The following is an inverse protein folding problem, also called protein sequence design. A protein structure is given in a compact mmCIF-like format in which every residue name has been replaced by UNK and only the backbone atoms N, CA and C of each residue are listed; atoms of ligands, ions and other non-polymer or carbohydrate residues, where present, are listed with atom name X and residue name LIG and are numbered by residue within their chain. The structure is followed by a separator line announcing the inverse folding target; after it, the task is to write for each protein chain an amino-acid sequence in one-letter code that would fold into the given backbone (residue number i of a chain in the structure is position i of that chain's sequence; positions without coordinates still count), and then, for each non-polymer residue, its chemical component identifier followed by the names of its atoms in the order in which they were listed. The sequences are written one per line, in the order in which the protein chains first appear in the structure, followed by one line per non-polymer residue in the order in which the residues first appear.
data_IF_134603350896
#
_entry.id   IF_134603350896
#
_cell.length_a   1.000
_cell.length_b   1.000
_cell.length_c   1.000
_cell.angle_alpha   90.00
_cell.angle_beta   90.00
_cell.angle_gamma   90.00
#
_symmetry.space_group_name_H-M   'P 1'
#
loop_
_entity.id
_entity.type
_entity.pdbx_description
1 polymer ?
#
# COMPACT_ATOMS: atom_id res chain seq x y z
N UNK A 1 -11.82 4.00 -10.72
CA UNK A 1 -11.12 3.67 -9.82
C UNK A 1 -9.82 3.36 -9.96
N UNK A 2 -8.68 3.20 -9.79
CA UNK A 2 -7.37 2.97 -9.78
C UNK A 2 -6.98 1.90 -8.38
N UNK A 3 -5.90 0.88 -8.91
CA UNK A 3 -5.65 -0.14 -8.15
C UNK A 3 -3.83 0.36 -7.93
N UNK A 4 -3.01 0.62 -7.05
CA UNK A 4 -2.16 0.71 -6.77
C UNK A 4 -1.28 -0.36 -5.97
N UNK A 5 -0.21 -0.94 -6.56
CA UNK A 5 0.17 -2.14 -6.06
C UNK A 5 1.70 -1.52 -5.99
N UNK A 6 2.28 -1.95 -4.90
CA UNK A 6 3.86 -1.83 -4.88
C UNK A 6 4.73 -3.01 -3.82
N UNK A 7 5.34 -3.73 -4.30
CA UNK A 7 6.37 -5.05 -4.14
C UNK A 7 7.41 -4.69 -3.88
N UNK A 8 8.10 -4.90 -2.79
CA UNK A 8 9.07 -4.80 -2.18
C UNK A 8 9.91 -5.75 -2.14
N UNK A 9 11.15 -5.86 -1.92
CA UNK A 9 12.23 -6.86 -1.43
C UNK A 9 13.04 -5.94 -0.63
N UNK A 10 13.39 -7.00 0.70
CA UNK A 10 14.18 -6.25 1.29
C UNK A 10 15.98 -6.14 1.42
N UNK A 11 16.71 -5.48 1.88
CA UNK A 11 18.22 -5.72 1.84
C UNK A 11 18.40 -6.81 3.02
N UNK A 12 19.51 -7.61 3.49
CA UNK A 12 19.47 -8.86 4.07
C UNK A 12 19.36 -8.65 5.38
N UNK A 13 19.61 -7.47 5.84
CA UNK A 13 19.18 -7.03 7.47
C UNK A 13 18.54 -6.18 8.30
N UNK A 14 17.36 -5.62 6.88
CA UNK A 14 15.88 -5.40 7.57
C UNK A 14 15.61 -6.43 8.49
N UNK A 15 14.91 -5.87 9.81
CA UNK A 15 14.42 -6.64 10.93
C UNK A 15 12.86 -6.92 10.82
N UNK A 16 12.59 -7.74 11.46
CA UNK A 16 10.95 -8.48 11.06
C UNK A 16 10.36 -6.79 12.14
N UNK A 17 11.00 -6.46 13.16
CA UNK A 17 10.38 -5.49 13.74
C UNK A 17 10.24 -4.51 12.96
N UNK A 18 11.32 -3.72 12.32
CA UNK A 18 11.05 -2.13 10.69
C UNK A 18 10.15 -2.82 10.06
N UNK A 19 9.79 -4.06 9.84
CA UNK A 19 9.23 -4.59 8.42
C UNK A 19 7.72 -4.04 9.48
N UNK A 20 7.27 -4.55 10.21
CA UNK A 20 5.96 -4.25 11.11
C UNK A 20 6.00 -3.16 11.34
N UNK A 21 6.49 -1.97 12.04
CA UNK A 21 6.48 -0.90 11.79
C UNK A 21 6.20 -0.14 10.68
N UNK A 22 7.11 -0.46 9.80
CA UNK A 22 6.39 -0.36 8.27
C UNK A 22 5.17 -0.49 8.32
N UNK A 23 4.79 -1.50 8.08
CA UNK A 23 3.38 -1.73 7.72
C UNK A 23 2.31 -1.24 8.34
N UNK A 24 2.42 -0.90 9.99
CA UNK A 24 1.62 0.03 10.61
C UNK A 24 1.37 1.07 10.41
N UNK A 25 2.91 1.75 9.67
CA UNK A 25 2.92 3.28 8.96
C UNK A 25 2.14 3.10 7.93
N UNK A 26 2.01 1.91 7.09
CA UNK A 26 1.11 2.15 5.82
C UNK A 26 -0.41 2.02 6.00
N UNK A 27 -0.73 1.35 6.73
CA UNK A 27 -1.90 0.74 7.17
C UNK A 27 -2.92 2.12 7.68
N UNK A 28 -2.03 3.08 8.07
CA UNK A 28 -2.55 4.19 8.34
C UNK A 28 -2.89 5.36 7.19
N UNK A 29 -2.26 5.38 5.83
CA UNK A 29 -2.70 6.22 5.16
C UNK A 29 -4.35 6.62 4.76
N UNK A 30 -5.28 5.63 4.49
CA UNK A 30 -6.29 6.03 4.98
C UNK A 30 -7.02 6.83 5.69
N UNK A 31 -6.51 6.86 7.02
CA UNK A 31 -6.76 8.20 7.90
C UNK A 31 -6.34 9.13 7.96
N UNK A 32 -4.87 8.94 7.29
CA UNK A 32 -3.79 10.10 7.38
C UNK A 32 -3.90 10.81 5.87
N UNK A 33 -4.48 10.40 4.53
CA UNK A 33 -4.21 10.56 3.53
C UNK A 33 -6.18 10.72 2.99
N UNK A 34 -6.72 11.87 2.85
CA UNK A 34 -8.19 11.70 2.00
C UNK A 34 -7.91 11.10 0.80
N UNK A 35 -7.77 11.15 0.00
CA UNK A 35 -7.19 10.22 -1.38
C UNK A 35 -6.94 9.29 -1.65
N UNK A 36 -6.81 8.63 -0.16
CA UNK A 36 -6.65 6.81 -0.35
C UNK A 36 -8.29 6.58 0.47
N UNK A 37 -8.93 5.82 -0.56
CA UNK A 37 -9.79 5.05 -0.48
C UNK A 37 -9.76 3.86 0.40
N UNK A 38 -8.78 2.71 0.29
CA UNK A 38 -8.59 1.81 0.65
C UNK A 38 -6.84 1.78 0.47
N UNK A 39 -6.67 0.90 1.67
CA UNK A 39 -5.00 0.41 1.72
C UNK A 39 -4.91 -0.85 2.52
N UNK A 40 -4.39 -1.61 1.88
CA UNK A 40 -3.75 -2.84 2.49
C UNK A 40 -1.95 -3.15 2.59
N UNK A 41 -1.57 -3.81 3.20
CA UNK A 41 -0.28 -3.94 3.25
C UNK A 41 0.16 -5.57 4.18
N UNK A 42 1.12 -5.72 4.28
CA UNK A 42 1.90 -7.03 4.69
C UNK A 42 3.11 -7.43 4.02
N UNK A 43 3.60 -8.49 5.14
CA UNK A 43 4.86 -9.13 4.99
C UNK A 43 4.34 -10.70 4.07
N UNK A 44 5.31 -10.85 3.28
CA UNK A 44 5.04 -12.02 2.48
C UNK A 44 4.55 -13.20 3.70
N UNK A 45 3.85 -14.19 3.44
CA UNK A 45 3.32 -15.39 4.04
C UNK A 45 4.57 -16.86 3.75
N UNK A 46 5.53 -16.39 2.80
CA UNK A 46 6.61 -17.60 2.14
C UNK A 46 5.64 -18.70 1.60
N UNK A 47 5.00 -18.74 1.23
CA UNK A 47 4.07 -20.29 0.84
C UNK A 47 5.16 -20.46 -0.61
N UNK A 48 5.61 -19.44 -1.40
CA UNK A 48 5.97 -19.99 -2.44
C UNK A 48 7.57 -18.95 -2.81
N UNK A 49 8.47 -19.79 -3.22
CA UNK A 49 9.85 -19.50 -3.64
C UNK A 49 9.64 -18.34 -4.25
N UNK A 50 10.63 -17.18 -4.74
CA UNK A 50 10.66 -16.20 -5.66
C UNK A 50 9.96 -14.81 -5.26
N UNK A 51 9.11 -14.96 -4.56
CA UNK A 51 8.22 -13.97 -3.82
C UNK A 51 8.75 -12.71 -3.41
N UNK A 52 8.22 -11.48 -4.27
CA UNK A 52 8.62 -10.57 -2.84
C UNK A 52 8.23 -10.19 -1.32
N UNK A 53 9.31 -9.77 -0.69
CA UNK A 53 9.21 -9.91 0.71
C UNK A 53 7.69 -9.02 1.71
N UNK A 54 7.61 -8.21 0.73
CA UNK A 54 6.31 -7.07 1.32
C UNK A 54 5.60 -6.62 0.30
N UNK A 55 3.99 -6.04 0.47
CA UNK A 55 3.27 -5.75 -0.67
C UNK A 55 2.35 -5.04 0.16
N UNK A 56 2.19 -3.85 -0.48
CA UNK A 56 1.11 -2.75 -0.16
C UNK A 56 -0.11 -2.35 -1.42
N UNK A 57 -0.75 -2.61 -1.30
CA UNK A 57 -2.31 -2.34 -2.48
C UNK A 57 -3.22 -1.16 -1.91
N UNK A 58 -3.48 -0.52 -2.70
CA UNK A 58 -4.08 0.82 -2.03
C UNK A 58 -5.45 1.23 -3.62
N UNK A 59 -6.17 1.66 -2.93
CA UNK A 59 -7.19 2.77 -4.33
C UNK A 59 -7.27 3.59 -4.16
N UNK A 60 -7.60 4.54 -5.61
CA UNK A 60 -7.56 5.80 -5.97
C UNK A 60 -8.74 5.98 -6.73
N UNK A 61 -9.35 7.02 -6.36
CA UNK A 61 -10.31 7.92 -7.20
C UNK A 61 -9.89 7.62 -8.91
N UNK A 62 -9.12 7.84 -9.10
CA UNK A 62 -8.00 8.36 -10.58
C UNK A 62 -7.02 8.58 -9.85
N UNK A 63 -6.14 8.87 -11.48
CA UNK A 63 -4.67 9.65 -11.33
C UNK A 63 -4.10 10.47 -10.45
N UNK A 64 -5.20 11.64 -10.20
CA UNK A 64 -4.92 13.04 -9.91
C UNK A 64 -5.12 13.18 -8.37
N UNK A 65 -5.57 11.68 -7.63
CA UNK A 65 -5.76 11.39 -6.47
C UNK A 65 -4.13 10.54 -6.07
N UNK A 66 -3.91 9.62 -6.87
CA UNK A 66 -2.87 9.16 -6.88
C UNK A 66 -1.67 9.78 -6.82
N UNK A 67 -2.04 11.29 -7.36
CA UNK A 67 -0.44 12.02 -7.20
C UNK A 67 -0.36 12.98 -6.04
N UNK A 68 -1.57 13.41 -5.70
CA UNK A 68 -1.84 13.94 -4.42
C UNK A 68 -1.18 13.33 -3.46
N UNK A 69 -1.57 11.86 -3.37
CA UNK A 69 -0.97 10.66 -2.28
C UNK A 69 0.40 10.64 -1.95
N UNK A 70 0.90 10.84 -3.36
CA UNK A 70 2.56 10.84 -3.38
C UNK A 70 3.50 11.38 -3.00
N UNK A 71 2.39 12.84 -2.91
CA UNK A 71 3.15 14.40 -2.71
C UNK A 71 2.88 14.48 -1.07
N UNK A 72 2.19 13.85 0.15
CA UNK A 72 1.56 14.22 0.87
C UNK A 72 2.85 13.96 1.86
N UNK A 73 2.88 14.58 2.64
CA UNK A 73 4.35 14.09 3.99
C UNK A 73 3.79 13.24 4.66
N UNK A 74 3.01 12.53 4.99
CA UNK A 74 2.58 11.23 5.71
C UNK A 74 2.96 9.93 4.70
N UNK A 75 3.02 9.99 3.40
CA UNK A 75 3.35 9.06 2.38
C UNK A 75 5.07 9.46 1.86
N UNK A 76 5.17 10.99 2.23
CA UNK A 76 6.58 11.20 2.08
C UNK A 76 7.92 10.37 2.86
N UNK A 77 7.21 10.48 4.11
CA UNK A 77 8.12 10.47 5.54
C UNK A 77 7.81 8.74 5.27
N UNK A 78 6.94 8.12 5.03
CA UNK A 78 7.03 6.56 4.56
C UNK A 78 7.94 5.57 3.42
N UNK A 79 7.75 6.85 2.54
CA UNK A 79 8.74 6.65 1.49
C UNK A 79 10.24 6.78 1.29
N UNK A 80 10.76 7.46 2.13
CA UNK A 80 11.96 7.50 2.75
C UNK A 80 12.52 6.80 3.78
N UNK A 81 11.39 6.13 4.74
CA UNK A 81 12.24 4.67 5.55
C UNK A 81 12.24 3.51 4.70
N UNK A 82 10.98 3.74 3.25
CA UNK A 82 11.01 2.26 2.87
C UNK A 82 12.52 2.07 1.93
N UNK A 83 12.77 3.65 1.24
CA UNK A 83 14.23 3.24 0.32
C UNK A 83 15.28 2.84 1.36
N UNK A 84 15.58 3.25 2.48
CA UNK A 84 16.37 2.72 3.59
C UNK A 84 16.80 1.01 3.78
N UNK A 85 15.22 0.32 3.09
CA UNK A 85 15.00 -1.23 3.66
C UNK A 85 14.99 -2.01 2.35
N UNK A 86 14.96 -1.46 1.13
CA UNK A 86 14.52 -2.05 -0.60
C UNK A 86 16.35 -2.64 -0.76
N UNK A 87 15.86 -3.57 -1.41
CA UNK A 87 16.76 -3.82 -2.21
C UNK A 87 16.52 -3.52 -4.07
N UNK A 88 15.13 -3.76 -3.87
CA UNK A 88 14.35 -3.49 -4.78
C UNK A 88 13.11 -3.33 -4.40
N UNK A 89 11.80 -2.64 -5.47
CA UNK A 89 10.82 -2.19 -5.66
C UNK A 89 9.99 -2.44 -7.22
N UNK A 90 8.89 -2.69 -7.18
CA UNK A 90 8.09 -2.98 -8.13
C UNK A 90 7.04 -2.66 -7.87
N UNK A 91 6.04 -1.51 -9.40
CA UNK A 91 5.01 -0.62 -8.85
C UNK A 91 4.29 -1.60 -10.32
N UNK A 92 2.94 -1.36 -9.88
CA UNK A 92 1.82 -1.94 -10.90
C UNK A 92 0.83 -0.36 -10.67
N UNK A 93 0.00 -0.01 -11.45
CA UNK A 93 -1.15 0.21 -11.35
C UNK A 93 -2.18 -0.24 -12.39
N UNK A 94 -3.55 -0.22 -12.29
CA UNK A 94 -4.44 -0.88 -13.32
C UNK A 94 -5.66 -0.44 -13.02
N UNK A 95 -6.80 -0.11 -13.51
CA UNK A 95 -8.14 0.56 -13.89
C UNK A 95 -9.04 -1.10 -12.82
N UNK A 96 -9.79 -0.18 -11.67
CA UNK A 96 -10.95 -0.65 -11.52
C UNK A 96 -12.15 -0.46 -12.04
N UNK A 97 -13.12 -1.21 -12.24
CA UNK A 97 -14.57 -0.53 -12.15
C UNK A 97 -15.09 0.47 -11.08
N UNK A 98 -15.51 1.39 -10.96
CA UNK A 98 -15.80 2.29 -9.96
C UNK A 98 -17.16 1.52 -9.01
N UNK A 99 -17.96 0.68 -9.27
CA UNK A 99 -18.41 -0.05 -8.68
C UNK A 99 -17.52 -1.63 -7.62
N UNK A 100 -16.67 -1.51 -8.22
CA UNK A 100 -16.44 -3.14 -7.77
C UNK A 100 -15.98 -3.08 -6.36
N UNK A 101 -16.83 -4.21 -6.16
CA UNK A 101 -16.78 -4.57 -4.77
C UNK A 101 -15.51 -4.44 -3.63
N UNK A 102 -14.20 -4.15 -3.79
CA UNK A 102 -13.27 -3.92 -3.47
C UNK A 102 -13.20 -3.02 -2.08
N UNK A 103 -14.13 -1.50 -2.78
CA UNK A 103 -14.59 -0.50 -1.82
C UNK A 103 -15.09 -1.15 -0.60
N UNK A 104 -16.05 -2.34 -0.97
CA UNK A 104 -17.00 -2.21 -0.12
C UNK A 104 -18.26 -2.20 -0.25
N UNK A 105 -19.18 -2.18 0.12
CA UNK A 105 -20.92 -1.72 0.14
C UNK A 105 -20.77 -0.83 2.03
N UNK A 106 -21.65 -0.31 2.16
CA UNK A 106 -22.54 -0.27 3.55
C UNK A 106 -23.07 -1.89 3.93
N UNK A 107 -23.32 -2.33 4.58
CA UNK A 107 -24.03 -3.35 4.78
C UNK A 107 -25.24 -3.06 5.03
N UNK A 108 -26.38 -3.28 3.85
CA UNK A 108 -27.65 -2.21 4.85
C UNK A 108 -28.30 -3.01 6.16
N UNK A 109 -27.95 -3.87 6.50
CA UNK A 109 -28.29 -4.39 7.96
C UNK A 109 -27.87 -3.15 9.20
N UNK A 110 -26.57 -2.42 8.52
CA UNK A 110 -26.02 -1.54 9.57
C UNK A 110 -26.05 -0.01 8.95
N UNK A 111 -26.43 0.05 7.92
CA UNK A 111 -26.48 1.60 7.27
C UNK A 111 -28.10 2.32 8.01
#
# INVERSE_FOLDING_TARGET
MLLHLVLATWKPDVRAEDVAELAASVRRFADDIPEVLLVRAGADLEIQEHNADFGMAAVFADPSALGAFAAHPAHLAVSRRLATMVASVTRLQFSLADDDPIIGRPDPVKA
#
